data_IF_355498929182
#
_entry.id   IF_355498929182
#
_cell.length_a   1.000
_cell.length_b   1.000
_cell.length_c   1.000
_cell.angle_alpha   90.00
_cell.angle_beta   90.00
_cell.angle_gamma   90.00
#
_symmetry.space_group_name_H-M   'P 1'
#
loop_
_entity.id
_entity.type
_entity.pdbx_description
1 polymer ?
#
# COMPACT_ATOMS: atom_id res chain seq x y z
N UNK A 1 -1.31 6.32 25.80
CA UNK A 1 -2.87 5.92 26.19
C UNK A 1 -2.79 4.45 25.92
N UNK A 2 -2.87 3.58 26.40
CA UNK A 2 -2.83 2.02 26.37
C UNK A 2 -4.11 1.73 27.52
N UNK A 3 -5.23 1.48 26.72
CA UNK A 3 -6.26 0.95 26.58
C UNK A 3 -6.25 -0.78 27.45
N UNK A 4 -6.20 -0.57 29.25
CA UNK A 4 -5.72 -1.68 29.59
C UNK A 4 -6.42 -2.95 29.06
N UNK A 5 -6.14 -3.94 28.75
CA UNK A 5 -6.95 -5.23 27.72
C UNK A 5 -7.93 -5.92 28.95
N UNK A 6 -9.02 -5.79 29.37
CA UNK A 6 -9.90 -6.45 29.06
C UNK A 6 -9.45 -7.56 28.41
N UNK A 7 -10.28 -9.15 28.98
CA UNK A 7 -9.91 -10.32 27.83
C UNK A 7 -10.19 -10.80 26.78
N UNK A 8 -11.10 -9.02 26.42
CA UNK A 8 -12.00 -9.59 24.87
C UNK A 8 -11.23 -8.62 24.25
N UNK A 9 -10.99 -8.77 22.92
CA UNK A 9 -10.55 -7.94 22.31
C UNK A 9 -12.00 -7.09 21.79
N UNK A 10 -11.92 -5.10 21.65
CA UNK A 10 -13.18 -4.43 21.11
C UNK A 10 -12.60 -3.72 20.05
N UNK A 11 -11.40 -3.53 19.70
CA UNK A 11 -10.82 -3.08 18.15
C UNK A 11 -9.34 -3.44 17.63
N UNK A 12 -9.36 -3.73 16.70
CA UNK A 12 -8.39 -3.47 15.53
C UNK A 12 -7.41 -2.29 14.71
N UNK A 13 -6.35 -2.62 14.82
CA UNK A 13 -5.52 -1.55 14.03
C UNK A 13 -4.99 -2.38 12.77
N UNK A 14 -4.49 -1.36 11.63
CA UNK A 14 -3.82 -1.82 10.70
C UNK A 14 -2.63 -0.56 10.41
N UNK A 15 -1.56 -0.19 9.72
CA UNK A 15 -1.19 0.58 8.91
C UNK A 15 0.10 0.52 8.17
N UNK A 16 0.02 1.03 7.22
CA UNK A 16 0.96 1.36 5.95
C UNK A 16 1.35 2.64 5.63
N UNK A 17 2.98 2.47 5.41
CA UNK A 17 4.09 3.45 5.63
C UNK A 17 4.46 3.35 4.22
N UNK A 18 4.42 4.64 3.24
CA UNK A 18 5.02 5.18 2.12
C UNK A 18 6.29 6.14 2.19
N UNK A 19 6.75 6.07 1.30
CA UNK A 19 8.13 7.12 1.15
C UNK A 19 7.70 8.35 1.52
N UNK A 20 6.32 9.00 1.43
CA UNK A 20 6.02 10.41 1.66
C UNK A 20 4.91 10.07 2.53
N UNK A 21 4.20 9.54 3.23
CA UNK A 21 3.13 9.51 4.11
C UNK A 21 2.89 7.68 4.96
N UNK A 22 2.32 8.28 5.91
CA UNK A 22 1.94 7.04 7.25
C UNK A 22 0.53 7.44 7.32
N UNK A 23 -0.29 6.03 6.93
CA UNK A 23 -1.67 5.67 7.42
C UNK A 23 -1.87 4.91 8.22
N UNK A 24 -2.78 5.28 9.62
CA UNK A 24 -2.90 4.60 10.61
C UNK A 24 -5.17 4.49 10.79
N UNK A 25 -5.76 3.67 10.36
CA UNK A 25 -6.80 3.03 10.68
C UNK A 25 -7.27 2.24 11.46
N UNK A 26 -8.35 2.08 11.88
CA UNK A 26 -8.69 1.69 13.15
C UNK A 26 -10.26 0.77 13.02
N UNK A 27 -10.97 -0.43 13.56
CA UNK A 27 -11.99 -0.79 13.75
C UNK A 27 -12.32 -0.22 15.26
N UNK A 28 -13.71 -0.55 15.41
CA UNK A 28 -14.08 -0.43 17.01
C UNK A 28 -15.54 -0.97 16.95
N UNK A 29 -15.50 -2.01 17.75
CA UNK A 29 -17.03 -2.91 17.68
C UNK A 29 -17.80 -1.77 18.66
N UNK A 30 -18.92 -1.38 18.03
CA UNK A 30 -19.49 -1.00 18.91
C UNK A 30 -21.37 -1.47 18.37
N UNK A 31 -21.33 -2.74 19.38
CA UNK A 31 -23.15 -2.87 19.08
C UNK A 31 -22.80 -3.91 17.78
N UNK A 32 -21.69 -4.63 17.54
CA UNK A 32 -21.43 -5.53 16.15
C UNK A 32 -21.58 -6.73 16.40
N UNK A 33 -23.00 -7.63 15.60
CA UNK A 33 -23.15 -8.90 16.00
C UNK A 33 -21.93 -10.03 16.03
N UNK A 34 -21.27 -10.74 16.93
CA UNK A 34 -20.67 -11.19 17.23
C UNK A 34 -20.92 -13.17 16.66
N UNK A 35 -21.76 -13.24 16.58
CA UNK A 35 -22.60 -14.45 15.80
C UNK A 35 -22.23 -14.26 14.33
N UNK A 36 -22.39 -13.29 13.71
CA UNK A 36 -22.78 -12.74 12.42
C UNK A 36 -21.01 -12.88 11.97
N UNK A 37 -20.48 -11.66 12.61
CA UNK A 37 -18.80 -11.48 12.58
C UNK A 37 -18.18 -12.65 12.56
N UNK A 38 -18.53 -13.70 13.90
CA UNK A 38 -17.53 -14.90 14.16
C UNK A 38 -18.12 -15.89 12.48
N UNK A 39 -19.10 -15.90 12.34
CA UNK A 39 -19.67 -16.93 11.43
C UNK A 39 -18.88 -17.12 10.33
N UNK A 40 -19.30 -15.25 9.53
CA UNK A 40 -18.32 -14.67 8.16
C UNK A 40 -17.01 -14.94 8.36
N UNK A 41 -15.87 -15.14 9.47
CA UNK A 41 -14.68 -15.14 9.52
C UNK A 41 -14.07 -16.39 9.73
N UNK A 42 -15.11 -17.43 9.89
CA UNK A 42 -14.74 -19.03 9.81
C UNK A 42 -13.96 -19.38 8.88
N UNK A 43 -13.01 -19.63 8.59
CA UNK A 43 -12.17 -20.48 7.29
C UNK A 43 -12.93 -22.19 6.60
N UNK A 44 -13.57 -21.54 5.54
CA UNK A 44 -14.33 -22.90 5.02
C UNK A 44 -13.26 -24.00 5.23
N UNK A 45 -12.01 -24.09 4.59
CA UNK A 45 -10.65 -24.38 4.74
C UNK A 45 -9.89 -24.98 6.01
N UNK A 46 -10.59 -26.44 6.55
CA UNK A 46 -10.09 -26.86 7.99
C UNK A 46 -8.69 -27.23 8.04
N UNK A 47 -8.09 -26.96 7.10
CA UNK A 47 -6.51 -27.24 7.27
C UNK A 47 -5.68 -27.10 5.87
N UNK A 48 -5.30 -25.73 6.43
CA UNK A 48 -4.18 -24.42 5.71
C UNK A 48 -2.99 -24.97 6.01
N UNK A 49 -2.06 -25.68 5.52
CA UNK A 49 -0.76 -25.61 5.82
C UNK A 49 0.02 -23.93 5.63
N UNK A 50 0.46 -23.97 6.71
CA UNK A 50 1.17 -22.62 7.06
C UNK A 50 2.45 -22.68 6.39
N UNK A 51 2.99 -22.56 5.31
CA UNK A 51 4.46 -22.74 5.29
C UNK A 51 4.84 -21.21 4.76
N UNK A 52 5.90 -20.86 5.76
CA UNK A 52 6.51 -19.57 5.43
C UNK A 52 7.66 -19.98 3.87
N UNK A 53 7.15 -19.29 3.03
CA UNK A 53 7.31 -19.11 1.72
C UNK A 53 8.28 -17.82 1.32
N UNK A 54 9.83 -18.40 1.35
CA UNK A 54 10.31 -16.95 0.09
C UNK A 54 10.13 -16.69 -0.50
N UNK A 55 9.02 -15.34 -1.16
CA UNK A 55 7.98 -14.99 -2.01
C UNK A 55 9.43 -14.71 -3.21
N UNK A 56 10.51 -14.30 -3.21
CA UNK A 56 11.05 -13.81 -4.43
C UNK A 56 12.07 -15.62 -4.62
N UNK A 57 12.14 -16.30 -4.26
CA UNK A 57 12.67 -18.12 -4.78
C UNK A 57 11.24 -17.81 -5.54
N UNK A 58 9.87 -18.46 -4.73
CA UNK A 58 8.66 -18.69 -5.35
C UNK A 58 8.09 -17.94 -6.71
N UNK A 59 8.63 -16.48 -6.45
CA UNK A 59 8.14 -15.99 -7.50
C UNK A 59 9.14 -16.67 -9.09
N UNK A 60 9.96 -16.81 -9.18
CA UNK A 60 10.78 -17.61 -10.04
C UNK A 60 10.64 -18.81 -10.65
N UNK A 61 9.41 -19.11 -9.87
CA UNK A 61 9.41 -20.44 -10.01
C UNK A 61 7.52 -20.05 -10.99
N UNK A 62 6.99 -19.26 -10.69
CA UNK A 62 5.58 -18.81 -11.48
C UNK A 62 5.67 -17.79 -12.63
N UNK A 63 5.52 -18.14 -13.79
CA UNK A 63 5.95 -17.08 -14.95
C UNK A 63 4.76 -15.73 -14.41
N UNK A 64 3.28 -16.51 -14.32
CA UNK A 64 2.82 -15.47 -14.43
C UNK A 64 2.43 -14.15 -13.55
N UNK A 65 2.90 -14.73 -12.46
CA UNK A 65 3.38 -13.88 -10.86
C UNK A 65 4.45 -13.08 -11.23
N UNK A 66 5.32 -13.87 -12.21
CA UNK A 66 7.02 -12.38 -11.98
C UNK A 66 6.30 -11.60 -13.19
N UNK A 67 5.19 -11.98 -14.57
CA UNK A 67 4.76 -10.72 -15.07
C UNK A 67 3.75 -9.60 -14.72
N UNK A 68 3.02 -10.64 -13.43
CA UNK A 68 2.19 -9.44 -12.64
C UNK A 68 3.25 -8.80 -11.84
N UNK A 69 3.96 -9.28 -11.38
CA UNK A 69 4.83 -8.63 -10.73
C UNK A 69 5.47 -6.95 -10.80
N UNK A 70 6.50 -7.82 -12.30
CA UNK A 70 6.73 -6.77 -13.12
C UNK A 70 6.12 -5.72 -13.58
N UNK A 71 4.61 -5.99 -13.95
CA UNK A 71 3.59 -5.27 -14.62
C UNK A 71 3.85 -4.09 -13.06
N UNK A 72 3.08 -4.55 -12.22
CA UNK A 72 3.04 -3.95 -11.40
C UNK A 72 4.35 -2.88 -10.71
N UNK A 73 5.11 -3.31 -10.91
CA UNK A 73 6.46 -2.54 -10.84
C UNK A 73 7.09 -1.35 -11.96
N UNK A 74 6.43 -1.63 -12.90
CA UNK A 74 6.31 -0.76 -14.30
C UNK A 74 5.64 0.33 -13.92
N UNK A 75 6.99 1.62 -14.29
CA UNK A 75 6.68 2.93 -14.32
C UNK A 75 6.00 3.26 -14.73
N UNK A 76 4.91 2.93 -15.82
CA UNK A 76 3.68 3.67 -16.51
C UNK A 76 3.01 2.76 -16.01
N UNK A 77 2.80 1.70 -15.17
CA UNK A 77 1.95 1.74 -14.39
C UNK A 77 1.35 2.40 -12.89
N UNK A 78 3.04 2.52 -12.57
CA UNK A 78 2.68 3.15 -11.28
C UNK A 78 2.47 5.20 -11.33
N UNK A 79 3.12 5.41 -12.66
CA UNK A 79 3.20 6.97 -12.31
C UNK A 79 2.79 7.45 -14.15
N UNK A 80 2.99 5.95 -14.56
CA UNK A 80 2.34 7.32 -15.87
C UNK A 80 1.26 7.66 -16.37
N UNK A 81 0.11 7.10 -15.65
CA UNK A 81 -1.55 7.74 -15.47
C UNK A 81 -1.59 8.89 -14.53
N UNK A 82 -0.27 9.39 -14.04
CA UNK A 82 -0.52 10.93 -13.40
C UNK A 82 -0.86 11.68 -14.05
N UNK A 83 -2.12 12.75 -13.93
CA UNK A 83 -1.99 13.69 -14.32
C UNK A 83 -1.22 14.75 -14.94
N UNK A 84 -1.10 15.50 -15.70
CA UNK A 84 -0.57 16.53 -16.21
C UNK A 84 -0.51 17.67 -15.03
N UNK A 85 0.58 18.73 -14.75
CA UNK A 85 0.12 19.25 -13.20
C UNK A 85 1.36 20.60 -13.28
N UNK A 86 0.70 21.49 -12.60
CA UNK A 86 1.89 22.68 -12.00
C UNK A 86 2.07 22.23 -10.79
N UNK A 87 3.07 22.57 -10.09
CA UNK A 87 2.88 22.22 -7.98
C UNK A 87 3.98 23.65 -8.14
N UNK A 88 3.50 24.56 -7.33
CA UNK A 88 4.24 25.66 -6.38
C UNK A 88 4.24 25.54 -4.92
N UNK A 89 5.56 25.82 -4.67
CA UNK A 89 5.49 25.76 -3.24
C UNK A 89 6.75 26.82 -2.91
N UNK A 90 6.18 28.35 -2.26
CA UNK A 90 7.38 29.34 -2.46
C UNK A 90 7.87 29.83 -3.51
N UNK A 91 9.27 30.08 -3.80
CA UNK A 91 9.94 30.05 -5.04
C UNK A 91 10.15 29.19 -5.65
N UNK A 92 9.88 27.60 -5.73
CA UNK A 92 9.23 26.77 -6.70
C UNK A 92 8.47 26.94 -6.88
N UNK A 93 8.32 26.32 -8.54
CA UNK A 93 7.55 26.61 -9.40
C UNK A 93 7.57 25.24 -10.53
N UNK A 94 6.91 23.78 -10.58
CA UNK A 94 7.14 22.67 -10.88
C UNK A 94 6.35 21.92 -12.26
N UNK A 95 6.84 21.78 -13.16
CA UNK A 95 5.83 21.13 -14.02
C UNK A 95 5.94 19.96 -14.01
N UNK A 96 4.88 18.98 -13.93
CA UNK A 96 5.27 17.37 -13.48
C UNK A 96 4.63 17.01 -14.63
N UNK A 97 4.60 15.74 -15.39
CA UNK A 97 4.23 14.62 -16.41
C UNK A 97 4.63 13.06 -15.87
N UNK A 98 3.85 12.47 -15.55
CA UNK A 98 4.09 10.97 -15.36
C UNK A 98 4.92 10.63 -14.19
N UNK A 99 4.77 11.68 -12.86
CA UNK A 99 5.67 11.63 -11.82
C UNK A 99 7.13 12.06 -11.92
N UNK A 100 7.04 13.11 -12.92
CA UNK A 100 8.76 13.42 -13.22
C UNK A 100 8.69 14.85 -13.38
N UNK A 101 9.33 15.62 -13.22
CA UNK A 101 8.85 16.96 -12.74
C UNK A 101 10.31 17.43 -14.43
N UNK A 102 9.14 18.01 -15.14
CA UNK A 102 9.92 18.88 -16.56
C UNK A 102 10.54 19.98 -16.21
N UNK A 103 9.89 20.81 -16.05
CA UNK A 103 10.36 21.82 -15.36
C UNK A 103 10.45 22.51 -14.44
N UNK A 104 11.39 23.27 -13.73
CA UNK A 104 11.63 23.33 -12.92
C UNK A 104 11.73 25.41 -12.77
N UNK A 105 11.69 26.06 -11.78
CA UNK A 105 12.04 27.29 -11.62
C UNK A 105 13.51 27.73 -11.42
N UNK A 106 13.55 26.63 -10.39
CA UNK A 106 15.29 26.29 -9.65
C UNK A 106 16.24 25.53 -10.94
N UNK A 107 15.63 25.39 -12.00
CA UNK A 107 16.50 24.53 -13.23
C UNK A 107 16.99 23.30 -12.72
N UNK A 108 16.20 22.85 -11.40
CA UNK A 108 16.47 21.35 -10.97
C UNK A 108 14.83 20.75 -11.62
N UNK A 109 15.50 19.77 -12.80
CA UNK A 109 14.67 18.50 -13.34
C UNK A 109 14.44 17.15 -12.76
N UNK A 110 13.65 16.88 -12.46
CA UNK A 110 13.62 15.10 -11.75
C UNK A 110 14.02 14.16 -12.59
N UNK A 111 14.64 13.35 -12.27
CA UNK A 111 15.34 12.20 -13.03
C UNK A 111 14.42 10.71 -12.40
N UNK A 112 14.33 9.68 -13.36
CA UNK A 112 13.86 8.36 -12.33
C UNK A 112 14.58 8.20 -11.93
N UNK A 113 13.70 7.63 -10.24
CA UNK A 113 14.66 6.85 -9.46
C UNK A 113 14.87 5.47 -10.07
N UNK A 114 16.01 5.04 -10.08
CA UNK A 114 16.56 3.52 -10.58
C UNK A 114 16.23 3.02 -9.13
#
# INVERSE_FOLDING_TARGET
MELQPGSRKCSGTAARITTARAYHHLTLLVNADLLVLSTSLRSPYRECVVTDVDVDEELKKNKQVVENLSFLKDWNWIFGKTPKFWFENGSRKQYVEAGIIKECSLGQVGERFD
#
